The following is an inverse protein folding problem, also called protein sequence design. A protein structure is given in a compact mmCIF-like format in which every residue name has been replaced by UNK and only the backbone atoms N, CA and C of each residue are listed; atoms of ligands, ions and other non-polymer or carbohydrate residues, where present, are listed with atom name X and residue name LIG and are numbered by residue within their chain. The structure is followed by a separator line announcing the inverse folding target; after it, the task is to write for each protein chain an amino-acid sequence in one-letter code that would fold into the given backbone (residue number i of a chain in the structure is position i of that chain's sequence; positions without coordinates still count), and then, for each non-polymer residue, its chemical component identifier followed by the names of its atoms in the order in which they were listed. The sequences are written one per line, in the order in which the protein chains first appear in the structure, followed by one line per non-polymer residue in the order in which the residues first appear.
data_IF_406073541047
#
_entry.id   IF_406073541047
#
_cell.length_a   1.000
_cell.length_b   1.000
_cell.length_c   1.000
_cell.angle_alpha   90.00
_cell.angle_beta   90.00
_cell.angle_gamma   90.00
#
_symmetry.space_group_name_H-M   'P 1'
#
loop_
_entity.id
_entity.type
_entity.pdbx_description
1 polymer ?
#
# COMPACT_ATOMS: atom_id res chain seq x y z
N UNK A 1 19.78 9.77 22.66
CA UNK A 1 18.50 8.65 22.33
C UNK A 1 18.72 8.13 20.95
N UNK A 2 19.20 6.63 21.61
CA UNK A 2 19.27 6.05 20.41
C UNK A 2 17.99 5.51 19.92
N UNK A 3 17.77 5.62 18.60
CA UNK A 3 17.07 5.02 17.82
C UNK A 3 17.23 3.91 17.39
N UNK A 4 16.77 2.74 18.66
CA UNK A 4 17.31 1.23 17.61
C UNK A 4 16.42 0.91 16.86
N UNK A 5 16.68 0.57 15.53
CA UNK A 5 16.14 -0.25 14.09
C UNK A 5 15.51 -1.18 14.49
N UNK A 6 13.79 -1.13 14.78
CA UNK A 6 13.21 -2.74 14.51
C UNK A 6 13.65 -3.11 13.34
N UNK A 7 13.49 -4.53 13.32
CA UNK A 7 13.57 -4.76 12.39
C UNK A 7 12.64 -6.17 12.05
N UNK A 8 11.93 -7.07 10.74
CA UNK A 8 11.17 -7.88 10.68
C UNK A 8 10.87 -8.99 12.04
N UNK A 9 11.90 -9.20 12.57
CA UNK A 9 11.77 -9.98 13.34
C UNK A 9 11.24 -9.66 15.00
N UNK A 10 10.66 -8.15 14.89
CA UNK A 10 10.69 -7.54 15.56
C UNK A 10 9.10 -7.29 15.99
N UNK A 11 8.58 -8.15 15.03
CA UNK A 11 6.91 -7.78 14.40
C UNK A 11 5.87 -9.27 14.87
N UNK A 12 6.74 -9.88 14.84
CA UNK A 12 5.86 -11.56 15.20
C UNK A 12 6.98 -13.12 14.97
N UNK A 13 6.91 -13.86 14.72
CA UNK A 13 7.68 -15.22 13.99
C UNK A 13 6.84 -15.82 13.87
N UNK A 14 6.97 -17.19 13.16
CA UNK A 14 6.76 -18.32 12.34
C UNK A 14 6.12 -19.55 13.28
N UNK A 15 5.15 -19.73 14.06
CA UNK A 15 4.92 -20.92 14.58
C UNK A 15 3.88 -21.69 14.08
N UNK A 16 4.30 -23.21 13.68
CA UNK A 16 3.20 -24.43 13.17
C UNK A 16 3.26 -23.77 11.31
N UNK A 17 4.45 -23.13 10.75
CA UNK A 17 4.68 -22.73 9.36
C UNK A 17 3.32 -21.79 9.46
N UNK A 18 2.65 -20.82 10.37
CA UNK A 18 2.27 -19.83 9.77
C UNK A 18 2.87 -18.73 10.60
N UNK A 19 2.86 -17.86 9.83
CA UNK A 19 2.91 -16.22 10.57
C UNK A 19 2.32 -15.88 11.71
N UNK A 20 2.67 -15.48 12.97
CA UNK A 20 2.04 -15.02 14.08
C UNK A 20 2.56 -13.57 14.33
N UNK A 21 1.69 -12.67 14.32
CA UNK A 21 1.92 -11.28 14.79
C UNK A 21 2.19 -10.95 16.08
N UNK A 22 3.22 -10.33 16.23
CA UNK A 22 3.51 -9.74 17.70
C UNK A 22 3.72 -8.42 17.34
N UNK A 23 2.70 -7.22 17.52
CA UNK A 23 2.90 -5.67 17.25
C UNK A 23 2.58 -4.71 18.36
N UNK A 24 3.60 -4.93 19.19
CA UNK A 24 3.81 -3.99 20.20
C UNK A 24 3.63 -2.56 20.53
N UNK A 25 2.52 -2.35 20.98
CA UNK A 25 2.27 -0.89 20.99
C UNK A 25 2.53 -0.34 21.59
N UNK A 26 3.02 1.19 21.48
CA UNK A 26 3.43 1.95 22.12
C UNK A 26 3.40 2.84 23.76
N UNK A 27 1.82 2.77 23.82
CA UNK A 27 0.81 2.93 24.12
C UNK A 27 -0.63 2.33 24.84
N UNK A 28 -1.13 1.85 25.72
CA UNK A 28 -2.56 1.14 25.89
C UNK A 28 -3.61 1.54 24.87
N UNK A 29 -3.95 1.13 24.25
CA UNK A 29 -5.41 1.40 22.89
C UNK A 29 -6.28 1.93 24.36
N UNK A 30 -6.65 3.49 23.65
CA UNK A 30 -8.28 3.83 24.26
C UNK A 30 -9.28 2.97 24.09
N UNK A 31 -10.44 2.88 24.21
CA UNK A 31 -11.21 2.35 24.61
C UNK A 31 -12.22 2.59 22.59
N UNK A 32 -11.97 4.01 22.22
CA UNK A 32 -12.49 4.12 20.92
C UNK A 32 -12.01 3.48 20.38
N UNK A 33 -10.37 2.61 20.34
CA UNK A 33 -9.37 2.09 19.52
C UNK A 33 -9.56 0.85 19.13
N UNK A 34 -9.87 0.31 20.45
CA UNK A 34 -10.55 -0.99 20.31
C UNK A 34 -11.01 -1.95 19.20
N UNK A 35 -11.97 -1.34 18.62
CA UNK A 35 -12.72 -2.06 17.50
C UNK A 35 -12.26 -1.81 16.85
N UNK A 36 -11.18 -0.89 16.26
CA UNK A 36 -10.22 -0.56 15.20
C UNK A 36 -9.42 -1.71 15.28
N UNK A 37 -8.85 -1.73 16.45
CA UNK A 37 -7.28 -2.71 16.60
C UNK A 37 -7.91 -4.08 16.29
N UNK A 38 -9.30 -4.28 17.02
CA UNK A 38 -10.17 -5.33 16.40
C UNK A 38 -9.89 -5.88 15.11
N UNK A 39 -10.79 -5.14 13.65
CA UNK A 39 -10.53 -4.82 12.88
C UNK A 39 -9.32 -5.14 11.54
N UNK A 40 -8.53 -4.62 12.70
CA UNK A 40 -6.85 -4.48 12.08
C UNK A 40 -6.55 -6.21 11.99
N UNK A 41 -6.57 -6.49 13.65
CA UNK A 41 -5.89 -8.03 13.81
C UNK A 41 -6.64 -8.78 12.98
N UNK A 42 -7.97 -8.41 12.83
CA UNK A 42 -8.36 -9.74 12.02
C UNK A 42 -8.11 -10.01 10.37
N UNK A 43 -8.15 -8.63 9.81
CA UNK A 43 -7.49 -8.35 8.69
C UNK A 43 -5.71 -8.99 8.61
N UNK A 44 -5.03 -8.87 9.65
CA UNK A 44 -3.65 -9.26 9.73
C UNK A 44 -3.93 -10.68 9.85
N UNK A 45 -4.74 -11.98 10.30
CA UNK A 45 -4.82 -13.17 10.56
C UNK A 45 -4.93 -13.82 9.42
N UNK A 46 -5.96 -12.87 8.22
CA UNK A 46 -6.15 -13.41 7.38
C UNK A 46 -5.41 -13.31 5.93
N UNK A 47 -4.21 -12.55 6.40
CA UNK A 47 -3.10 -12.78 5.31
C UNK A 47 -2.05 -13.65 5.44
N UNK A 48 -2.01 -14.52 4.46
CA UNK A 48 -1.17 -15.99 4.08
C UNK A 48 -0.11 -15.53 3.71
N UNK A 49 1.17 -15.12 4.84
CA UNK A 49 2.11 -15.03 4.43
C UNK A 49 2.75 -16.44 4.16
N UNK A 50 4.02 -16.49 2.25
CA UNK A 50 4.24 -17.34 2.19
C UNK A 50 5.76 -17.56 2.64
N UNK A 51 6.25 -18.79 3.28
CA UNK A 51 7.78 -18.50 3.20
C UNK A 51 8.68 -18.98 1.78
N UNK A 52 8.48 -18.92 1.06
CA UNK A 52 8.93 -19.64 -0.11
C UNK A 52 9.12 -18.55 -1.83
N UNK A 53 7.84 -17.26 -1.62
CA UNK A 53 8.45 -16.77 -3.00
C UNK A 53 9.47 -16.12 -2.78
N UNK A 54 10.70 -15.89 -3.65
CA UNK A 54 11.30 -14.41 -3.37
C UNK A 54 10.65 -12.86 -3.37
N UNK A 55 10.83 -12.42 -2.66
CA UNK A 55 10.43 -11.09 -1.75
C UNK A 55 10.63 -10.01 -3.67
N UNK A 56 9.99 -10.50 -4.58
CA UNK A 56 9.84 -9.56 -5.74
C UNK A 56 8.72 -9.13 -5.59
N UNK A 57 8.63 -7.84 -5.10
CA UNK A 57 7.49 -6.71 -5.10
C UNK A 57 6.87 -6.58 -6.41
N UNK A 58 6.16 -7.45 -6.99
CA UNK A 58 5.45 -7.65 -8.61
C UNK A 58 4.40 -6.86 -8.40
N UNK A 59 4.92 -5.26 -9.02
CA UNK A 59 3.95 -4.41 -9.30
C UNK A 59 3.99 -5.03 -10.68
N UNK A 60 2.48 -5.44 -10.85
CA UNK A 60 2.62 -5.96 -12.74
C UNK A 60 1.42 -4.63 -12.83
N UNK A 61 2.51 -3.70 -13.56
CA UNK A 61 1.87 -2.84 -14.44
C UNK A 61 1.51 -3.86 -15.70
N UNK A 62 -0.09 -3.40 -15.51
CA UNK A 62 -0.93 -3.74 -16.91
C UNK A 62 -0.10 -2.83 -18.09
N UNK A 63 0.14 -3.92 -19.26
CA UNK A 63 0.64 -3.49 -20.14
C UNK A 63 0.40 -2.36 -21.16
N UNK A 64 -0.95 -2.44 -20.93
CA UNK A 64 -2.55 -1.59 -21.56
C UNK A 64 -2.02 -0.28 -21.30
N UNK A 65 -1.37 0.16 -19.83
CA UNK A 65 -1.35 1.44 -19.60
C UNK A 65 0.00 2.20 -19.45
N UNK A 66 0.49 2.64 -20.62
CA UNK A 66 1.56 3.77 -20.77
C UNK A 66 1.36 4.50 -20.31
N UNK A 67 1.50 4.88 -18.66
CA UNK A 67 1.54 6.33 -18.58
C UNK A 67 3.05 6.65 -18.52
N UNK A 68 3.75 7.26 -19.19
CA UNK A 68 4.91 7.66 -19.19
C UNK A 68 4.60 9.75 -19.09
N UNK A 69 5.34 10.01 -18.19
CA UNK A 69 4.96 11.56 -18.49
C UNK A 69 4.99 12.26 -19.67
N UNK A 70 5.74 11.80 -20.61
CA UNK A 70 5.53 12.49 -22.05
C UNK A 70 3.37 12.40 -22.39
N UNK A 71 3.95 10.76 -22.18
CA UNK A 71 2.04 10.96 -22.72
C UNK A 71 0.93 11.71 -21.73
N UNK A 72 1.12 12.16 -20.67
CA UNK A 72 0.22 12.59 -19.47
C UNK A 72 0.48 14.20 -20.25
N UNK A 73 1.89 14.63 -20.73
CA UNK A 73 2.15 16.20 -21.49
C UNK A 73 1.11 16.02 -22.89
N UNK A 74 0.97 14.89 -23.65
CA UNK A 74 0.28 14.41 -24.75
C UNK A 74 -1.20 15.00 -24.56
N UNK A 75 -1.99 14.23 -23.76
CA UNK A 75 -3.40 14.52 -23.46
C UNK A 75 -3.61 15.68 -22.47
N UNK A 76 -2.67 16.02 -21.99
CA UNK A 76 -2.97 17.44 -21.46
C UNK A 76 -3.02 18.94 -22.61
N UNK A 77 -2.46 18.66 -23.35
CA UNK A 77 -1.77 19.44 -24.83
C UNK A 77 -3.52 19.33 -25.63
N UNK A 78 -3.55 18.26 -25.61
CA UNK A 78 -5.29 17.76 -26.62
C UNK A 78 -6.16 17.99 -25.91
N UNK A 79 -6.62 17.68 -24.54
CA UNK A 79 -7.57 18.60 -23.51
C UNK A 79 -7.56 20.06 -23.61
N UNK A 80 -6.28 20.77 -23.65
CA UNK A 80 -6.02 22.35 -23.56
C UNK A 80 -6.48 22.98 -25.39
N UNK A 81 -6.16 22.03 -26.26
CA UNK A 81 -6.85 22.30 -27.75
C UNK A 81 -8.49 22.01 -27.83
N UNK A 82 -8.49 20.73 -27.29
CA UNK A 82 -10.43 20.62 -27.19
C UNK A 82 -11.15 21.68 -26.52
N UNK A 83 -10.18 22.09 -25.59
CA UNK A 83 -10.84 23.41 -25.40
C UNK A 83 -11.10 25.17 -25.32
N UNK A 84 -10.21 25.10 -26.55
CA UNK A 84 -10.03 26.10 -27.24
C UNK A 84 -11.03 26.41 -28.14
N UNK A 85 -11.39 25.06 -28.72
CA UNK A 85 -12.42 25.06 -30.25
C UNK A 85 -13.60 24.76 -29.64
N UNK A 86 -14.20 24.72 -28.01
CA UNK A 86 -15.05 25.09 -27.76
C UNK A 86 -15.65 26.28 -27.51
N UNK A 87 -14.73 26.80 -26.63
CA UNK A 87 -14.84 28.60 -26.74
C UNK A 87 -14.97 28.97 -28.32
N UNK A 88 -14.22 28.81 -29.50
CA UNK A 88 -14.18 29.84 -30.65
C UNK A 88 -15.88 29.15 -31.25
N UNK A 89 -16.54 28.36 -30.95
CA UNK A 89 -17.66 27.88 -31.76
C UNK A 89 -18.86 28.40 -30.58
N UNK A 90 -19.30 29.62 -29.49
CA UNK A 90 -20.01 29.23 -28.94
C UNK A 90 -20.04 31.38 -29.32
#
# INVERSE_FOLDING_TARGET
MVRGSKTEKDYGSWIDSKWSWNIPLRRPLFDWEIDQWKVFTDILEAIIIRHSTPNVLAWSFYVNGRFSVGSFHHQLADSIKNSEVDFMFS
#
